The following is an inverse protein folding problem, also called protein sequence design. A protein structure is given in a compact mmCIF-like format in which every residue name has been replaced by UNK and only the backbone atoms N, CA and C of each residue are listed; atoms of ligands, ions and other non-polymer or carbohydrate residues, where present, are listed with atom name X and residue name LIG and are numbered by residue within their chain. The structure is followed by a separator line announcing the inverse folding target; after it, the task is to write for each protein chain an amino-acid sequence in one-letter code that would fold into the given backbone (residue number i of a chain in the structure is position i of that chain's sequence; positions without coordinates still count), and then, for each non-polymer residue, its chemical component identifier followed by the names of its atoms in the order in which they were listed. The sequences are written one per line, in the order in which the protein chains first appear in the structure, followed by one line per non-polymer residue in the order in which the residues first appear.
data_IF_783810935971
#
_entry.id   IF_783810935971
#
_cell.length_a   1.000
_cell.length_b   1.000
_cell.length_c   1.000
_cell.angle_alpha   90.00
_cell.angle_beta   90.00
_cell.angle_gamma   90.00
#
_symmetry.space_group_name_H-M   'P 1'
#
loop_
_entity.id
_entity.type
_entity.pdbx_description
1 polymer ?
#
# COMPACT_ATOMS: atom_id res chain seq x y z
N UNK A 1 7.89 3.89 -19.95
CA UNK A 1 7.54 3.16 -20.57
C UNK A 1 6.55 2.04 -20.14
N UNK A 2 5.38 1.50 -20.40
CA UNK A 2 4.37 0.61 -20.02
C UNK A 2 5.32 -0.20 -19.08
N UNK A 3 6.07 -0.85 -19.07
CA UNK A 3 6.68 -1.84 -18.31
C UNK A 3 7.53 -1.27 -16.96
N UNK A 4 7.63 0.09 -16.86
CA UNK A 4 8.29 0.41 -16.10
C UNK A 4 7.49 0.26 -14.48
N UNK A 5 8.37 -0.43 -13.78
CA UNK A 5 7.63 -0.67 -12.25
C UNK A 5 7.00 0.13 -11.48
N UNK A 6 7.84 1.70 -11.37
CA UNK A 6 7.85 3.08 -10.98
C UNK A 6 6.25 3.27 -11.08
N UNK A 7 5.39 2.72 -12.54
CA UNK A 7 4.08 3.39 -12.89
C UNK A 7 3.33 2.77 -11.95
N UNK A 8 3.33 1.81 -11.42
CA UNK A 8 2.75 0.62 -10.53
C UNK A 8 3.04 1.36 -9.10
N UNK A 9 4.19 1.42 -9.00
CA UNK A 9 4.30 2.42 -7.64
C UNK A 9 3.04 3.76 -7.41
N UNK A 10 3.39 4.36 -8.66
CA UNK A 10 2.63 5.80 -8.64
C UNK A 10 0.93 5.31 -8.46
N UNK A 11 0.55 3.99 -9.18
CA UNK A 11 -0.70 4.64 -8.94
C UNK A 11 -1.28 3.80 -8.02
N UNK A 12 -0.75 3.01 -7.73
CA UNK A 12 -0.67 2.15 -5.52
C UNK A 12 -1.29 3.54 -4.87
N UNK A 13 0.26 4.60 -4.73
CA UNK A 13 0.34 5.44 -3.75
C UNK A 13 -0.78 6.30 -4.16
N UNK A 14 -1.13 6.69 -5.64
CA UNK A 14 -2.32 7.52 -6.03
C UNK A 14 -3.27 7.02 -5.33
N UNK A 15 -3.89 5.75 -5.55
CA UNK A 15 -4.99 5.38 -4.89
C UNK A 15 -5.36 5.33 -3.60
N UNK A 16 -4.09 5.16 -2.85
CA UNK A 16 -4.45 5.31 -1.54
C UNK A 16 -4.50 6.41 -1.13
N UNK A 17 -4.13 7.43 -1.71
CA UNK A 17 -3.95 9.22 -1.51
C UNK A 17 -5.74 9.54 -1.36
N UNK A 18 -6.68 9.37 -3.05
CA UNK A 18 -7.64 9.12 -3.05
C UNK A 18 -8.61 8.33 -2.05
N UNK A 19 -8.38 7.57 -1.73
CA UNK A 19 -9.13 6.37 -0.13
C UNK A 19 -8.99 7.37 0.63
N UNK A 20 -7.98 7.93 1.08
CA UNK A 20 -7.10 8.90 2.16
C UNK A 20 -8.64 10.28 2.21
N UNK A 21 -8.73 10.70 1.02
CA UNK A 21 -9.01 12.02 0.74
C UNK A 21 -10.51 11.79 0.96
N UNK A 22 -11.29 10.19 0.57
CA UNK A 22 -12.71 10.35 0.16
C UNK A 22 -12.82 9.77 1.35
N UNK A 23 -12.23 9.46 2.48
CA UNK A 23 -12.38 8.78 3.94
C UNK A 23 -12.63 9.79 5.02
N UNK A 24 -12.31 11.04 4.24
CA UNK A 24 -12.22 12.54 5.08
C UNK A 24 -14.17 13.08 4.82
N UNK A 25 -14.48 12.66 4.31
CA UNK A 25 -15.91 13.59 3.77
C UNK A 25 -16.35 14.83 3.53
N UNK A 26 -17.33 15.41 3.70
CA UNK A 26 -17.19 16.34 3.30
C UNK A 26 -16.38 17.44 4.07
N UNK A 27 -15.54 17.17 5.45
CA UNK A 27 -14.98 18.25 5.90
C UNK A 27 -13.45 17.75 5.73
N UNK A 28 -12.88 18.42 4.76
CA UNK A 28 -11.53 18.08 4.21
C UNK A 28 -10.57 18.81 5.03
N UNK A 29 -9.79 18.47 5.95
CA UNK A 29 -8.93 19.20 7.08
C UNK A 29 -7.84 18.37 6.95
N UNK A 30 -6.40 19.27 6.97
CA UNK A 30 -5.17 18.57 7.44
C UNK A 30 -5.28 17.85 8.81
N UNK A 31 -5.90 18.32 9.75
CA UNK A 31 -6.24 17.35 10.71
C UNK A 31 -7.22 16.28 10.68
N UNK A 32 -7.91 16.21 10.10
CA UNK A 32 -9.04 14.95 9.73
C UNK A 32 -8.20 14.34 8.46
N UNK A 33 -7.19 14.86 7.46
CA UNK A 33 -6.84 13.96 6.89
C UNK A 33 -5.72 12.69 7.41
N UNK A 34 -4.59 13.51 8.81
CA UNK A 34 -3.86 13.34 8.85
C UNK A 34 -4.05 12.25 9.70
N UNK A 35 -5.37 12.33 10.84
CA UNK A 35 -6.15 11.39 11.25
C UNK A 35 -6.38 10.19 10.70
N UNK A 36 -6.89 10.12 9.60
CA UNK A 36 -7.35 8.82 8.46
C UNK A 36 -6.05 8.34 8.04
N UNK A 37 -4.75 8.93 7.29
CA UNK A 37 -3.49 8.66 7.04
C UNK A 37 -3.34 7.77 8.49
N UNK A 38 -3.05 8.51 9.44
CA UNK A 38 -1.96 7.45 10.95
C UNK A 38 -3.30 6.57 11.49
N UNK A 39 -4.45 6.33 11.01
CA UNK A 39 -4.86 4.69 11.25
C UNK A 39 -5.97 3.49 10.47
N UNK A 40 -4.71 3.82 9.24
CA UNK A 40 -5.21 2.60 8.25
C UNK A 40 -4.61 1.44 8.92
N UNK A 41 -5.68 0.41 8.56
CA UNK A 41 -5.75 -0.53 9.00
C UNK A 41 -6.65 -1.65 8.08
N UNK A 42 -5.08 -2.63 7.44
CA UNK A 42 -5.87 -3.48 6.80
C UNK A 42 -5.99 -3.16 5.05
N UNK A 43 -5.96 -1.86 4.77
CA UNK A 43 -6.51 -0.94 3.32
C UNK A 43 -5.83 -1.55 2.16
N UNK A 44 -6.26 -2.21 1.35
CA UNK A 44 -6.12 -2.87 0.27
C UNK A 44 -6.42 -1.51 -0.82
N UNK A 45 -4.98 -1.31 -1.39
CA UNK A 45 -5.80 -0.88 -2.97
C UNK A 45 -5.03 -1.07 -4.36
N UNK A 46 -5.48 -1.02 -5.34
CA UNK A 46 -5.27 -1.62 -6.50
C UNK A 46 -3.79 -1.49 -6.85
N UNK A 47 -3.17 -3.05 -7.39
CA UNK A 47 -2.06 -3.34 -7.85
C UNK A 47 -1.11 -3.54 -6.33
N UNK A 48 -1.17 -3.28 -5.57
CA UNK A 48 -0.10 -4.63 -4.90
C UNK A 48 -0.48 -5.70 -4.58
N UNK A 49 0.97 -6.57 -4.26
CA UNK A 49 0.45 -8.26 -4.31
C UNK A 49 -0.50 -8.47 -3.26
N UNK A 50 -1.29 -9.46 -3.67
CA UNK A 50 -2.12 -10.04 -2.92
C UNK A 50 -1.96 -10.64 -1.54
N UNK A 51 -2.46 -10.30 -0.20
CA UNK A 51 -2.79 -10.07 0.32
C UNK A 51 -1.44 -9.22 1.63
N UNK A 52 -0.95 -8.45 0.79
CA UNK A 52 -0.47 -6.63 1.52
C UNK A 52 -1.11 -6.17 1.22
N UNK A 53 -1.32 -4.91 2.66
CA UNK A 53 -2.23 -4.00 3.03
C UNK A 53 -1.94 -3.07 3.49
N UNK A 54 -1.93 -1.84 3.51
CA UNK A 54 -1.63 -0.64 4.22
C UNK A 54 -2.15 -0.27 5.40
N UNK A 55 -0.98 -0.20 6.51
CA UNK A 55 -1.12 -0.08 7.88
C UNK A 55 -0.57 0.55 8.34
N UNK A 56 -0.57 1.68 9.23
CA UNK A 56 -0.35 3.10 9.94
C UNK A 56 -0.59 3.01 10.93
N UNK A 57 0.05 3.62 12.12
CA UNK A 57 -0.40 4.51 13.70
C UNK A 57 0.37 5.70 13.44
N UNK A 58 -0.41 6.44 14.62
CA UNK A 58 0.48 7.91 14.99
C UNK A 58 1.49 8.03 15.18
N UNK A 59 1.74 6.58 16.06
CA UNK A 59 3.47 6.38 15.98
C UNK A 59 4.23 5.74 14.93
N UNK A 60 3.72 5.37 13.73
CA UNK A 60 4.67 4.75 12.69
C UNK A 60 3.42 4.89 11.33
N UNK A 61 4.29 6.40 10.80
CA UNK A 61 3.45 6.16 8.89
C UNK A 61 4.16 5.06 7.89
N UNK A 62 5.18 4.24 8.18
CA UNK A 62 5.36 3.12 7.07
C UNK A 62 3.98 2.10 7.01
N UNK A 63 3.46 3.03 5.52
CA UNK A 63 2.26 2.19 5.54
C UNK A 63 2.29 0.43 5.00
N UNK A 64 3.52 0.57 4.34
CA UNK A 64 3.63 -1.49 3.73
C UNK A 64 4.52 -1.70 4.99
N UNK A 65 4.57 -2.90 5.42
CA UNK A 65 5.99 -3.76 6.49
C UNK A 65 5.34 -5.13 6.34
N UNK A 66 4.60 -5.32 4.96
CA UNK A 66 4.43 -7.04 4.39
C UNK A 66 5.52 -6.97 3.45
N UNK A 67 5.91 -7.95 3.26
CA UNK A 67 6.44 -8.82 2.08
C UNK A 67 6.20 -10.19 1.91
N UNK A 68 6.20 -10.21 0.19
CA UNK A 68 6.65 -11.64 -0.05
C UNK A 68 7.58 -12.08 -0.87
N UNK A 69 8.34 -13.37 -0.53
CA UNK A 69 9.74 -13.72 -0.81
C UNK A 69 9.22 -14.03 -2.38
N UNK A 70 10.09 -13.76 -3.31
CA UNK A 70 10.62 -14.30 -5.02
C UNK A 70 11.33 -15.09 -5.50
N UNK A 71 11.57 -16.13 -5.43
CA UNK A 71 12.91 -16.92 -6.31
C UNK A 71 12.59 -16.80 -7.78
N UNK A 72 14.55 -16.85 -8.32
CA UNK A 72 13.94 -16.82 -9.43
C UNK A 72 14.12 -18.68 -10.46
N UNK A 73 13.53 -18.97 -11.11
CA UNK A 73 13.19 -20.22 -11.56
C UNK A 73 14.06 -20.65 -12.73
N UNK A 74 14.74 -19.75 -13.08
CA UNK A 74 15.50 -20.00 -14.38
C UNK A 74 15.52 -19.23 -15.53
N UNK A 75 13.63 -18.57 -15.37
CA UNK A 75 13.40 -18.19 -16.61
C UNK A 75 12.46 -16.13 -15.70
N UNK A 76 12.08 -16.83 -14.63
CA UNK A 76 11.04 -15.53 -14.31
C UNK A 76 11.58 -15.27 -12.63
N UNK A 77 11.09 -14.17 -12.37
CA UNK A 77 10.86 -14.52 -10.63
C UNK A 77 9.35 -14.96 -10.27
N UNK A 78 8.79 -15.73 -9.47
CA UNK A 78 7.98 -16.73 -8.93
C UNK A 78 7.84 -16.13 -7.69
N UNK A 79 6.97 -16.26 -7.08
CA UNK A 79 6.55 -15.81 -5.46
C UNK A 79 7.03 -17.29 -4.91
N UNK A 80 7.60 -17.08 -3.69
CA UNK A 80 7.61 -18.10 -2.12
C UNK A 80 7.10 -18.06 -1.23
N UNK A 81 6.31 -19.35 -0.78
CA UNK A 81 5.39 -18.91 -0.21
C UNK A 81 4.49 -17.59 0.56
N UNK A 82 3.91 -17.64 1.50
CA UNK A 82 2.70 -16.63 1.79
C UNK A 82 3.84 -14.91 2.05
N UNK A 83 2.37 -14.59 2.43
CA UNK A 83 3.19 -13.09 2.62
C UNK A 83 3.52 -12.88 4.06
N UNK A 84 4.72 -12.32 4.03
CA UNK A 84 5.03 -12.26 5.81
C UNK A 84 5.11 -10.59 6.50
N UNK A 85 4.72 -10.32 7.69
CA UNK A 85 4.95 -8.91 8.06
C UNK A 85 6.75 -9.12 8.92
N UNK A 86 7.06 -7.77 8.89
CA UNK A 86 8.14 -7.53 9.86
C UNK A 86 7.02 -7.21 11.38
#
# INVERSE_FOLDING_TARGET
DPNDWSNVIAYYMASAVVGALNSCGPELTRERLLERVSHMEGVQVPMLIPGITLNTTPADYNAIKQMRLKRFDGTRWVPLGDVTSE
#
